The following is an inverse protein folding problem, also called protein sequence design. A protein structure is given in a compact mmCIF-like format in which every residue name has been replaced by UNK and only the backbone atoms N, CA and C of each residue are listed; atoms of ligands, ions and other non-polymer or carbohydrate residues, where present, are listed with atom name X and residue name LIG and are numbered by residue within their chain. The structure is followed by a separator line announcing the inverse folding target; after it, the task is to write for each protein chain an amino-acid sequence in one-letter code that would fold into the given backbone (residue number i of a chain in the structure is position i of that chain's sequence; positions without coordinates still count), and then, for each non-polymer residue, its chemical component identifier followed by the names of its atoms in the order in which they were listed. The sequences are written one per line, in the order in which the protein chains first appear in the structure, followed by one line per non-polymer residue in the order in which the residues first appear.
data_IF_250638846264
#
_entry.id   IF_250638846264
#
_cell.length_a   1.000
_cell.length_b   1.000
_cell.length_c   1.000
_cell.angle_alpha   90.00
_cell.angle_beta   90.00
_cell.angle_gamma   90.00
#
_symmetry.space_group_name_H-M   'P 1'
#
loop_
_entity.id
_entity.type
_entity.pdbx_description
1 polymer ?
#
# COMPACT_ATOMS: atom_id res chain seq x y z
N UNK A 1 2.15 -45.45 11.70
CA UNK A 1 2.47 -44.76 10.51
C UNK A 1 3.51 -43.68 10.43
N UNK A 2 4.37 -42.93 12.10
CA UNK A 2 4.94 -42.04 11.79
C UNK A 2 5.98 -42.72 12.73
N UNK A 3 6.08 -43.94 12.89
CA UNK A 3 7.38 -44.58 13.76
C UNK A 3 8.49 -44.78 12.88
N UNK A 4 8.42 -44.64 11.31
CA UNK A 4 9.68 -44.81 10.81
C UNK A 4 10.49 -42.99 10.05
N UNK A 5 9.77 -42.52 10.65
CA UNK A 5 10.98 -41.59 10.08
C UNK A 5 11.74 -40.93 11.28
N UNK A 6 13.20 -41.48 11.04
CA UNK A 6 14.69 -40.97 12.40
C UNK A 6 14.14 -39.56 12.98
N UNK A 7 14.43 -39.36 13.59
CA UNK A 7 14.50 -38.02 14.92
C UNK A 7 14.64 -37.20 13.81
N UNK A 8 15.92 -36.87 13.17
CA UNK A 8 16.59 -35.52 12.37
C UNK A 8 15.84 -35.65 11.37
N UNK A 9 14.67 -36.61 10.35
CA UNK A 9 14.17 -36.47 9.10
C UNK A 9 13.38 -35.42 9.40
N UNK A 10 12.46 -36.17 10.72
CA UNK A 10 11.40 -34.85 11.12
C UNK A 10 11.74 -33.57 12.03
N UNK A 11 12.59 -33.11 12.44
CA UNK A 11 13.77 -31.64 12.41
C UNK A 11 14.02 -31.27 11.53
N UNK A 12 14.12 -31.79 10.25
CA UNK A 12 14.42 -30.88 8.63
C UNK A 12 13.63 -30.34 7.99
N UNK A 13 12.24 -31.93 8.46
CA UNK A 13 10.84 -31.34 7.47
C UNK A 13 10.18 -30.03 8.13
N UNK A 14 10.49 -29.94 9.33
CA UNK A 14 9.82 -28.69 10.30
C UNK A 14 10.76 -27.85 9.87
N UNK A 15 11.56 -27.80 9.65
CA UNK A 15 12.77 -26.66 9.49
C UNK A 15 12.51 -26.24 7.67
N UNK A 16 12.28 -27.07 7.25
CA UNK A 16 11.78 -26.77 5.89
C UNK A 16 10.06 -26.23 5.47
N UNK A 17 9.07 -26.64 6.35
CA UNK A 17 7.90 -26.20 6.88
C UNK A 17 7.79 -24.32 7.00
N UNK A 18 8.94 -24.33 7.99
CA UNK A 18 9.19 -23.01 8.64
C UNK A 18 9.70 -22.22 7.63
N UNK A 19 10.67 -22.31 6.75
CA UNK A 19 11.53 -21.65 5.95
C UNK A 19 10.50 -21.36 5.00
N UNK A 20 9.46 -21.93 4.07
CA UNK A 20 8.49 -22.28 3.33
C UNK A 20 7.15 -20.85 3.85
N UNK A 21 7.40 -20.87 5.28
CA UNK A 21 6.20 -20.57 5.89
C UNK A 21 6.62 -19.23 6.40
N UNK A 22 7.70 -18.75 6.17
CA UNK A 22 8.84 -17.45 6.74
C UNK A 22 7.90 -16.58 7.20
N UNK A 23 7.40 -16.11 6.00
CA UNK A 23 6.32 -14.73 5.86
C UNK A 23 5.02 -15.07 7.19
N UNK A 24 4.44 -16.46 7.44
CA UNK A 24 3.48 -16.36 8.23
C UNK A 24 3.97 -16.91 9.45
N UNK A 25 4.89 -17.19 9.56
CA UNK A 25 5.43 -17.17 11.62
C UNK A 25 4.76 -15.89 12.19
N UNK A 26 4.58 -16.25 13.74
CA UNK A 26 4.37 -15.25 14.74
C UNK A 26 5.31 -14.29 14.36
N UNK A 27 4.57 -12.70 14.43
CA UNK A 27 5.62 -11.34 14.54
C UNK A 27 6.61 -11.14 13.16
N UNK A 28 5.92 -12.12 12.17
CA UNK A 28 7.13 -12.41 10.88
C UNK A 28 5.86 -10.84 9.68
N UNK A 29 4.74 -10.34 10.13
CA UNK A 29 4.03 -9.04 9.49
C UNK A 29 5.19 -7.78 10.40
N UNK A 30 5.24 -7.99 11.71
CA UNK A 30 5.85 -6.99 12.26
C UNK A 30 7.03 -6.65 11.89
N UNK A 31 7.71 -7.98 11.88
CA UNK A 31 9.51 -7.94 11.36
C UNK A 31 9.28 -7.06 10.23
N UNK A 32 8.57 -7.23 8.96
CA UNK A 32 8.33 -6.64 7.94
C UNK A 32 8.25 -5.18 8.14
N UNK A 33 7.12 -5.12 8.84
CA UNK A 33 6.70 -3.67 8.82
C UNK A 33 8.04 -2.71 9.23
N UNK A 34 8.61 -3.58 10.06
CA UNK A 34 9.62 -2.10 10.95
C UNK A 34 10.88 -2.16 10.39
N UNK A 35 10.90 -3.56 9.22
CA UNK A 35 12.05 -3.24 8.36
C UNK A 35 11.21 -2.50 7.25
N UNK A 36 10.04 -2.56 6.72
CA UNK A 36 9.89 -1.27 5.54
C UNK A 36 9.79 -0.03 6.08
N UNK A 37 9.85 0.41 7.32
CA UNK A 37 9.73 1.69 8.08
C UNK A 37 11.15 2.02 8.36
N UNK A 38 12.04 0.81 8.62
CA UNK A 38 13.80 1.36 8.53
C UNK A 38 14.09 1.53 6.84
N UNK A 39 13.78 1.19 6.10
CA UNK A 39 14.64 0.74 4.75
C UNK A 39 13.52 2.74 4.89
N UNK A 40 12.57 2.97 4.73
CA UNK A 40 12.34 3.82 4.57
C UNK A 40 12.95 5.32 5.29
N UNK A 41 12.84 4.93 6.68
CA UNK A 41 14.06 5.99 6.99
C UNK A 41 15.28 5.81 6.03
N UNK A 42 16.02 5.21 6.19
CA UNK A 42 17.30 4.98 5.03
C UNK A 42 17.29 5.66 3.76
N UNK A 43 16.54 5.37 3.14
CA UNK A 43 15.86 6.60 2.01
C UNK A 43 15.34 7.59 1.44
N UNK A 44 15.24 8.32 3.24
CA UNK A 44 15.01 9.73 3.22
C UNK A 44 13.46 10.08 2.42
N UNK A 45 13.40 11.58 2.78
CA UNK A 45 12.09 12.01 2.21
C UNK A 45 11.72 11.51 0.60
N UNK A 46 10.25 11.17 0.70
CA UNK A 46 9.84 11.57 -1.04
C UNK A 46 9.88 13.12 -1.28
N UNK A 47 10.01 13.26 -2.49
CA UNK A 47 10.37 14.32 -3.08
C UNK A 47 8.66 15.17 -3.67
N UNK A 48 8.12 13.96 -4.12
CA UNK A 48 6.74 14.02 -4.63
C UNK A 48 5.92 13.02 -4.18
N UNK A 49 4.66 13.72 -3.32
CA UNK A 49 3.69 12.58 -2.83
C UNK A 49 2.68 11.83 -4.37
N UNK A 50 3.10 12.51 -5.26
CA UNK A 50 2.01 12.14 -6.54
C UNK A 50 2.63 10.98 -7.82
N UNK A 51 4.53 10.64 -6.81
CA UNK A 51 5.52 9.41 -7.73
C UNK A 51 5.22 8.76 -6.84
N UNK A 52 5.15 9.55 -5.14
CA UNK A 52 4.84 8.46 -3.86
C UNK A 52 5.87 7.39 -3.91
N UNK A 53 5.91 6.40 -2.44
CA UNK A 53 6.69 5.52 -2.32
C UNK A 53 7.10 4.12 -3.49
N UNK A 54 7.85 3.76 -3.39
CA UNK A 54 8.10 2.43 -4.48
C UNK A 54 9.14 1.17 -3.59
N UNK A 55 8.30 0.23 -3.05
CA UNK A 55 8.53 -0.91 -2.45
C UNK A 55 9.06 -2.11 -3.44
N UNK A 56 9.98 -2.39 -3.77
CA UNK A 56 10.22 -3.58 -4.53
C UNK A 56 10.17 -4.80 -3.58
N UNK A 57 9.46 -5.51 -4.00
CA UNK A 57 8.78 -7.20 -3.09
C UNK A 57 9.34 -7.84 -4.11
N UNK A 58 9.07 -9.20 -3.49
CA UNK A 58 8.56 -10.30 -3.76
C UNK A 58 7.66 -11.07 -3.11
N UNK A 59 6.66 -11.87 -4.02
CA UNK A 59 5.36 -13.13 -3.02
C UNK A 59 6.16 -14.26 -2.63
N UNK A 60 6.02 -14.26 -1.92
CA UNK A 60 6.65 -15.50 -1.06
C UNK A 60 5.66 -16.66 -0.76
N UNK A 61 6.49 -17.84 -1.09
CA UNK A 61 4.71 -18.70 -1.48
C UNK A 61 3.94 -19.04 -0.43
N UNK A 62 4.29 -18.71 1.21
CA UNK A 62 3.28 -18.41 2.25
C UNK A 62 2.40 -17.21 2.22
N UNK A 63 2.58 -16.51 1.36
CA UNK A 63 1.83 -15.60 0.84
C UNK A 63 0.36 -15.72 -0.11
N UNK A 64 0.98 -16.97 -0.97
CA UNK A 64 -0.04 -17.52 -1.57
C UNK A 64 -1.25 -18.47 -1.27
N UNK A 65 -2.11 -18.78 -1.62
CA UNK A 65 -3.05 -19.26 -1.73
C UNK A 65 -2.81 -20.66 -2.58
N UNK A 66 -4.29 -21.20 -2.51
CA UNK A 66 -4.22 -23.23 -2.93
C UNK A 66 -4.12 -22.80 -4.41
N UNK A 67 -4.43 -21.46 -5.06
CA UNK A 67 -4.50 -21.66 -6.33
C UNK A 67 -2.86 -20.92 -7.02
N UNK A 68 -1.87 -21.45 -5.84
CA UNK A 68 -0.57 -20.60 -6.70
C UNK A 68 -0.53 -19.65 -7.00
N UNK A 69 -1.21 -18.61 -6.45
CA UNK A 69 -0.89 -16.91 -6.88
C UNK A 69 -1.29 -16.26 -5.47
N UNK A 70 -0.49 -15.26 -5.53
CA UNK A 70 -0.34 -14.29 -4.33
C UNK A 70 -1.78 -13.97 -3.68
N UNK A 71 -2.26 -13.96 -2.43
CA UNK A 71 -3.40 -14.20 -2.05
C UNK A 71 -4.20 -12.63 -1.71
N UNK A 72 -5.41 -12.53 -1.99
CA UNK A 72 -5.92 -11.22 -2.31
C UNK A 72 -5.66 -11.03 -0.38
N UNK A 73 -5.63 -11.44 0.54
CA UNK A 73 -5.42 -10.40 2.04
C UNK A 73 -3.72 -9.94 1.79
N UNK A 74 -2.74 -11.01 1.07
CA UNK A 74 -1.30 -10.55 1.41
C UNK A 74 -0.98 -9.26 0.44
N UNK A 75 -1.84 -8.62 -0.53
CA UNK A 75 -2.19 -7.68 -1.30
C UNK A 75 -2.57 -5.86 -0.44
N UNK A 76 -3.41 -6.20 0.87
CA UNK A 76 -3.83 -5.56 2.08
C UNK A 76 -2.44 -5.49 2.48
N UNK A 77 -2.16 -6.44 3.32
CA UNK A 77 -1.57 -6.44 3.94
C UNK A 77 0.35 -5.55 3.38
N UNK A 78 0.55 -5.57 2.15
CA UNK A 78 1.55 -5.17 1.10
C UNK A 78 0.82 -3.63 1.06
N UNK A 79 -0.16 -2.94 0.75
CA UNK A 79 -0.64 -1.92 0.99
C UNK A 79 -0.33 -1.45 2.40
N UNK A 80 -0.75 -2.11 3.61
CA UNK A 80 -0.43 -1.26 5.02
C UNK A 80 1.08 -1.20 5.02
N UNK A 81 1.92 -1.94 4.43
CA UNK A 81 3.72 -1.59 4.49
C UNK A 81 4.28 -0.40 4.16
N UNK A 82 3.13 -0.04 2.51
CA UNK A 82 3.27 0.79 1.54
C UNK A 82 2.69 2.52 2.34
N UNK A 83 1.48 2.28 3.18
CA UNK A 83 1.25 3.63 3.90
C UNK A 83 2.05 3.84 5.00
N UNK A 84 2.75 2.89 6.01
CA UNK A 84 3.72 3.24 6.79
C UNK A 84 4.67 3.92 5.94
N UNK A 85 5.56 3.23 4.96
CA UNK A 85 6.05 3.93 3.79
C UNK A 85 6.30 5.13 3.58
N UNK A 86 4.69 4.90 2.93
CA UNK A 86 4.44 6.36 2.74
C UNK A 86 4.57 7.89 4.02
N UNK A 87 3.84 7.45 5.23
CA UNK A 87 3.49 8.24 6.15
C UNK A 87 5.32 8.36 6.35
N UNK A 88 5.87 7.94 6.84
CA UNK A 88 7.74 7.76 6.61
C UNK A 88 8.60 8.70 6.05
N UNK A 89 8.28 8.45 4.84
CA UNK A 89 8.98 9.08 3.46
C UNK A 89 8.19 10.92 3.65
N UNK A 90 6.68 10.58 3.68
CA UNK A 90 6.38 12.39 3.71
C UNK A 90 6.78 12.64 4.90
N UNK A 91 7.09 12.59 5.91
CA UNK A 91 7.44 13.24 7.12
C UNK A 91 5.85 13.06 7.91
N UNK A 92 4.87 12.54 8.06
CA UNK A 92 3.37 12.46 8.82
C UNK A 92 4.02 11.46 9.55
N UNK A 93 4.61 10.87 9.63
CA UNK A 93 5.27 10.10 10.33
C UNK A 93 5.80 10.68 11.95
N UNK A 94 6.87 11.46 11.89
CA UNK A 94 7.42 12.96 12.89
C UNK A 94 6.33 13.25 13.19
N UNK A 95 5.40 14.21 12.17
CA UNK A 95 4.50 14.90 12.60
C UNK A 95 3.50 14.54 12.97
N UNK A 96 3.29 13.64 13.07
CA UNK A 96 2.08 12.60 14.09
C UNK A 96 2.51 12.76 15.32
N UNK A 97 3.56 12.02 15.65
CA UNK A 97 4.05 12.52 16.85
C UNK A 97 4.44 13.82 17.74
N UNK A 98 4.65 14.67 17.05
CA UNK A 98 5.17 15.77 17.26
C UNK A 98 3.66 16.58 17.60
N UNK A 99 3.04 16.11 16.89
CA UNK A 99 1.77 17.03 16.70
C UNK A 99 -0.09 16.21 17.59
N UNK A 100 0.58 15.00 18.10
CA UNK A 100 -0.22 14.45 18.90
C UNK A 100 -1.69 13.66 17.98
N UNK A 101 -1.31 13.63 16.87
CA UNK A 101 -2.17 12.94 15.92
C UNK A 101 -1.88 11.55 15.56
N UNK A 102 -2.86 10.82 14.75
CA UNK A 102 -2.81 9.71 14.61
C UNK A 102 -3.72 9.21 13.19
N UNK A 103 -2.88 8.50 12.46
CA UNK A 103 -3.10 8.21 11.15
C UNK A 103 -4.65 6.92 11.05
N UNK A 104 -5.79 7.25 10.97
CA UNK A 104 -6.62 5.83 10.60
C UNK A 104 -7.14 5.57 9.30
N UNK A 105 -7.52 4.30 9.29
CA UNK A 105 -7.86 3.97 7.79
C UNK A 105 -8.64 3.89 8.05
N UNK A 106 -9.81 4.39 7.10
CA UNK A 106 -10.99 4.49 6.95
C UNK A 106 -11.85 3.54 6.30
N UNK A 107 -11.21 2.42 5.26
CA UNK A 107 -11.17 1.54 4.61
C UNK A 107 -10.06 1.44 3.10
N UNK A 108 -10.36 0.33 2.48
CA UNK A 108 -9.63 0.11 1.04
C UNK A 108 -10.27 -0.57 0.69
N UNK A 109 -10.39 -0.57 -0.81
CA UNK A 109 -10.83 -1.66 -2.32
C UNK A 109 -9.41 -1.76 -3.22
N UNK A 110 -9.58 -2.55 -3.30
CA UNK A 110 -8.02 -3.40 -4.28
C UNK A 110 -8.79 -4.04 -5.36
N UNK A 111 -8.59 -4.04 -6.73
CA UNK A 111 -8.88 -4.49 -7.78
C UNK A 111 -7.52 -5.61 -8.28
N UNK A 112 -7.54 -6.43 -8.50
CA UNK A 112 -7.06 -8.26 -9.14
C UNK A 112 -7.23 -8.28 -10.84
N UNK A 113 -6.17 -7.69 -11.52
CA UNK A 113 -6.17 -7.75 -12.82
C UNK A 113 -5.41 -9.22 -13.39
N UNK A 114 -4.59 -9.30 -13.02
CA UNK A 114 -3.30 -10.50 -13.00
C UNK A 114 -2.86 -10.96 -11.77
N UNK A 115 -2.81 -12.38 -11.36
CA UNK A 115 -1.92 -13.12 -10.59
C UNK A 115 -0.46 -12.58 -10.68
N UNK A 116 0.30 -12.71 -9.86
CA UNK A 116 1.52 -12.50 -9.30
C UNK A 116 1.71 -14.31 -8.50
N UNK A 117 2.45 -14.25 -9.43
CA UNK A 117 3.26 -15.98 -8.96
C UNK A 117 4.21 -15.95 -7.84
N UNK A 118 4.40 -16.96 -7.27
CA UNK A 118 5.22 -17.39 -6.18
C UNK A 118 6.64 -16.84 -6.71
N UNK A 119 7.26 -16.10 -6.02
CA UNK A 119 8.85 -15.92 -6.29
C UNK A 119 8.65 -14.37 -7.23
N UNK A 120 7.85 -14.43 -7.59
CA UNK A 120 7.67 -13.11 -8.98
C UNK A 120 7.79 -12.11 -8.21
N UNK A 121 8.57 -11.35 -9.01
CA UNK A 121 9.55 -9.45 -8.05
C UNK A 121 8.26 -8.87 -8.69
N UNK A 122 7.96 -7.85 -7.74
CA UNK A 122 6.55 -6.78 -8.33
C UNK A 122 7.54 -5.58 -7.53
N UNK A 123 7.34 -4.17 -7.76
CA UNK A 123 6.94 -2.92 -7.51
C UNK A 123 5.56 -2.61 -6.89
N UNK A 124 5.54 -2.06 -5.49
CA UNK A 124 4.55 -1.71 -5.27
C UNK A 124 4.84 -0.03 -4.87
N UNK A 125 3.61 0.75 -5.05
CA UNK A 125 3.24 1.73 -5.00
C UNK A 125 2.74 2.56 -4.09
N UNK A 126 2.82 3.37 -3.50
CA UNK A 126 1.94 3.90 -2.75
C UNK A 126 2.20 5.67 -3.05
N UNK A 127 0.94 6.00 -3.08
CA UNK A 127 0.79 7.60 -3.64
C UNK A 127 -0.01 8.41 -3.41
N UNK A 128 -0.16 9.70 -3.10
CA UNK A 128 -1.41 10.55 -3.19
C UNK A 128 -2.31 10.27 -4.35
N UNK A 129 -3.72 10.05 -4.38
CA UNK A 129 -4.52 10.13 -5.74
C UNK A 129 -5.26 11.67 -5.39
N UNK A 130 -5.88 11.93 -4.53
CA UNK A 130 -6.54 12.80 -4.20
C UNK A 130 -6.78 13.05 -2.79
N UNK A 131 -7.43 14.03 -1.97
CA UNK A 131 -8.16 14.56 -0.86
C UNK A 131 -9.25 15.33 -0.98
N UNK A 132 -9.98 15.21 0.49
CA UNK A 132 -10.99 16.17 0.44
C UNK A 132 -10.82 16.62 1.55
N UNK A 133 -11.74 17.61 2.08
CA UNK A 133 -12.00 17.87 3.42
C UNK A 133 -11.59 17.53 4.90
N UNK A 134 -11.89 15.93 4.54
CA UNK A 134 -11.61 14.71 5.64
C UNK A 134 -10.72 14.03 5.26
N UNK A 135 -10.97 13.38 4.55
CA UNK A 135 -10.19 11.89 3.82
C UNK A 135 -9.06 12.00 2.27
N UNK A 136 -8.31 11.82 3.06
CA UNK A 136 -6.62 11.42 2.06
C UNK A 136 -7.08 10.69 1.27
N UNK A 137 -6.43 10.54 0.21
CA UNK A 137 -6.90 8.91 -0.54
C UNK A 137 -5.31 8.99 -1.14
N UNK A 138 -5.12 7.26 -0.77
CA UNK A 138 -3.63 6.94 -1.51
C UNK A 138 -3.98 5.92 -2.55
N UNK A 139 -3.34 5.84 -3.76
CA UNK A 139 -3.29 5.23 -4.40
C UNK A 139 -2.26 3.73 -3.88
N UNK A 140 -2.64 2.53 -4.46
CA UNK A 140 -1.81 1.30 -4.20
C UNK A 140 -1.54 0.81 -5.76
N UNK A 141 -0.45 0.53 -6.22
CA UNK A 141 -0.54 -0.22 -7.66
C UNK A 141 0.81 -1.35 -7.49
N UNK A 142 0.37 -2.25 -7.89
CA UNK A 142 1.44 -3.65 -7.96
C UNK A 142 1.55 -3.93 -9.50
N UNK A 143 2.96 -3.63 -9.48
CA UNK A 143 3.46 -3.49 -10.89
C UNK A 143 4.67 -4.57 -11.16
N UNK A 144 4.87 -5.09 -12.16
CA UNK A 144 6.09 -5.65 -12.41
C UNK A 144 7.44 -4.93 -12.83
N UNK A 145 8.48 -5.26 -12.30
CA UNK A 145 9.75 -4.37 -11.59
C UNK A 145 9.79 -3.31 -12.99
N UNK A 146 10.09 -4.03 -14.47
CA UNK A 146 10.31 -3.41 -15.36
C UNK A 146 9.39 -2.78 -16.58
N UNK A 147 8.44 -3.30 -16.50
CA UNK A 147 7.42 -3.36 -18.28
C UNK A 147 6.19 -2.00 -17.10
N UNK A 148 6.06 -2.44 -15.99
CA UNK A 148 4.84 -1.12 -15.33
C UNK A 148 3.92 -1.89 -15.90
N UNK A 149 3.69 -2.84 -15.89
CA UNK A 149 2.23 -3.73 -15.91
C UNK A 149 1.83 -4.00 -14.82
N UNK A 150 0.45 -3.71 -14.79
CA UNK A 150 -0.15 -3.63 -13.15
C UNK A 150 -0.47 -4.68 -13.17
N UNK A 151 -0.79 -5.51 -12.15
CA UNK A 151 -1.09 -6.55 -11.62
C UNK A 151 -2.43 -6.79 -10.56
N UNK A 152 -1.86 -5.89 -9.81
CA UNK A 152 -3.39 -5.29 -8.74
C UNK A 152 -3.53 -3.96 -8.27
N UNK A 153 -4.35 -3.05 -8.88
CA UNK A 153 -4.16 -1.48 -8.12
C UNK A 153 -5.25 -1.79 -6.87
N UNK A 154 -5.13 -0.40 -5.65
CA UNK A 154 -6.71 -0.07 -4.90
C UNK A 154 -6.63 1.11 -4.65
N UNK A 155 -7.53 1.89 -3.63
CA UNK A 155 -6.95 2.59 -3.14
C UNK A 155 -7.56 2.47 -1.33
N UNK A 156 -7.06 3.34 -0.67
CA UNK A 156 -7.20 3.25 0.60
C UNK A 156 -7.24 5.10 1.21
N UNK A 157 -8.32 4.94 1.94
CA UNK A 157 -8.71 6.29 2.55
C UNK A 157 -8.15 6.56 4.08
N UNK A 158 -7.97 7.71 4.21
CA UNK A 158 -6.97 8.01 5.63
C UNK A 158 -7.37 9.29 6.38
N UNK A 159 -7.49 9.41 7.50
CA UNK A 159 -7.71 10.62 8.50
C UNK A 159 -6.45 10.73 9.01
N UNK A 160 -6.43 11.83 9.09
CA UNK A 160 -5.36 12.29 10.73
C UNK A 160 -6.15 12.84 11.59
N UNK A 161 -5.93 12.16 12.69
CA UNK A 161 -7.09 12.10 13.89
C UNK A 161 -6.36 12.81 14.97
N UNK A 162 -6.67 13.90 15.84
CA UNK A 162 -6.41 14.72 16.83
C UNK A 162 -7.24 14.43 17.85
N UNK A 163 -7.50 13.85 18.53
CA UNK A 163 -8.78 13.65 18.92
C UNK A 163 -9.81 13.38 18.93
N UNK A 164 -10.98 13.98 18.94
CA UNK A 164 -11.94 13.87 18.26
C UNK A 164 -11.83 14.60 16.27
N UNK A 165 -11.12 15.54 16.92
CA UNK A 165 -10.94 16.50 15.49
C UNK A 165 -10.15 15.99 14.56
N UNK A 166 -10.36 16.21 13.38
CA UNK A 166 -10.04 15.87 12.06
C UNK A 166 -8.94 16.61 11.26
N UNK A 167 -7.74 16.60 11.41
CA UNK A 167 -6.72 17.42 10.68
C UNK A 167 -6.79 17.45 9.27
N UNK A 168 -7.14 18.48 8.39
CA UNK A 168 -7.60 18.66 7.15
C UNK A 168 -6.13 18.54 6.06
N UNK A 169 -6.20 16.92 5.12
CA UNK A 169 -5.49 16.93 4.33
C UNK A 169 -4.74 18.07 3.56
N UNK A 170 -5.24 18.85 3.08
CA UNK A 170 -4.72 19.79 2.42
C UNK A 170 -3.40 20.59 3.20
N UNK A 171 -4.09 21.07 4.43
CA UNK A 171 -3.20 21.63 5.65
C UNK A 171 -1.87 20.68 5.85
N UNK A 172 -1.96 19.98 5.97
CA UNK A 172 -1.14 18.57 6.56
C UNK A 172 0.20 18.45 5.45
N UNK A 173 -0.49 18.19 4.12
CA UNK A 173 0.36 18.26 3.30
C UNK A 173 1.28 19.68 2.89
N UNK A 174 0.38 20.53 2.96
CA UNK A 174 1.25 22.18 3.17
C UNK A 174 2.37 22.01 3.95
N UNK A 175 1.84 21.99 5.42
CA UNK A 175 3.13 21.80 6.35
C UNK A 175 4.48 21.19 6.45
N UNK A 176 4.06 19.39 5.70
CA UNK A 176 4.59 18.81 5.40
C UNK A 176 5.54 19.13 3.97
N UNK A 177 5.61 20.54 3.28
CA UNK A 177 6.46 21.09 2.13
C UNK A 177 5.73 20.61 0.93
N UNK A 178 4.39 19.84 0.99
CA UNK A 178 4.05 19.39 -0.59
C UNK A 178 2.68 20.30 -0.80
N UNK A 179 3.24 22.27 -0.77
CA UNK A 179 2.06 22.64 -1.43
C UNK A 179 1.63 22.90 -3.03
N UNK A 180 2.76 22.43 -3.70
CA UNK A 180 2.65 22.34 -4.90
C UNK A 180 1.52 20.82 -5.51
N UNK A 181 1.92 19.79 -4.53
CA UNK A 181 0.90 18.81 -4.83
C UNK A 181 -0.51 19.17 -4.41
N UNK A 182 -0.36 19.83 -3.29
CA UNK A 182 -2.06 20.18 -2.93
C UNK A 182 -2.67 21.12 -4.12
N UNK A 183 -2.18 22.21 -4.56
CA UNK A 183 -2.73 22.96 -5.42
C UNK A 183 -2.79 22.13 -7.13
N UNK A 184 -1.99 21.39 -7.59
CA UNK A 184 -2.17 20.49 -8.71
C UNK A 184 -3.32 19.37 -8.29
N UNK A 185 -3.62 18.60 -7.26
CA UNK A 185 -4.58 17.89 -6.82
C UNK A 185 -6.22 18.33 -6.83
N UNK A 186 -5.98 19.62 -6.16
CA UNK A 186 -6.84 20.76 -5.65
C UNK A 186 -7.57 21.07 -7.26
N UNK A 187 -6.36 21.42 -7.90
CA UNK A 187 -7.18 21.80 -9.33
C UNK A 187 -7.90 20.87 -10.50
N UNK A 188 -7.18 19.46 -9.96
CA UNK A 188 -7.86 18.30 -10.97
C UNK A 188 -9.57 18.01 -10.23
N UNK A 189 -9.19 17.85 -9.36
CA UNK A 189 -10.64 17.92 -8.27
C UNK A 189 -11.77 18.78 -8.92
N UNK A 190 -11.26 20.40 -8.62
CA UNK A 190 -12.13 20.88 -9.03
C UNK A 190 -12.52 21.31 -10.70
N UNK A 191 -11.44 20.75 -11.85
CA UNK A 191 -11.70 20.70 -13.01
C UNK A 191 -13.30 19.11 -13.38
N UNK A 192 -13.02 18.92 -11.92
CA UNK A 192 -13.90 17.35 -12.15
C UNK A 192 -15.41 17.66 -12.45
N UNK A 193 -16.05 18.75 -11.72
CA UNK A 193 -17.60 18.80 -11.45
C UNK A 193 -18.19 18.02 -9.94
N UNK A 194 -18.89 18.11 -9.45
CA UNK A 194 -19.50 17.86 -8.19
C UNK A 194 -19.92 16.30 -8.47
N UNK A 195 -19.61 15.45 -9.14
CA UNK A 195 -19.99 13.81 -8.47
C UNK A 195 -18.82 13.17 -8.41
N UNK A 196 -18.59 12.26 -7.03
CA UNK A 196 -19.45 12.32 -6.64
C UNK A 196 -19.01 11.85 -5.01
N UNK A 197 -19.87 11.55 -3.87
CA UNK A 197 -19.47 10.95 -2.99
C UNK A 197 -18.51 9.84 -2.53
N UNK A 198 -17.44 9.57 -2.18
CA UNK A 198 -16.52 7.83 -1.83
C UNK A 198 -17.49 6.83 -1.93
N UNK A 199 -18.82 6.67 -1.59
CA UNK A 199 -19.39 5.46 -2.28
C UNK A 199 -19.82 5.92 -3.71
N UNK A 200 -19.99 6.91 -4.77
CA UNK A 200 -20.16 6.63 -5.94
C UNK A 200 -18.78 7.03 -6.75
N UNK A 201 -17.82 7.02 -6.05
CA UNK A 201 -16.23 7.00 -6.45
C UNK A 201 -16.21 5.59 -6.40
N UNK A 202 -16.04 4.83 -5.38
CA UNK A 202 -16.11 3.40 -5.27
C UNK A 202 -17.16 2.78 -6.48
N UNK A 203 -18.34 3.11 -6.91
CA UNK A 203 -19.52 2.93 -7.47
C UNK A 203 -19.03 3.25 -9.22
N UNK A 204 -18.52 4.07 -9.55
CA UNK A 204 -17.65 4.64 -10.77
C UNK A 204 -16.56 3.82 -11.11
N UNK A 205 -16.03 3.26 -9.87
CA UNK A 205 -14.68 2.62 -10.54
C UNK A 205 -15.15 0.98 -10.90
N UNK A 206 -16.57 0.70 -11.21
CA UNK A 206 -16.26 -0.62 -11.85
C UNK A 206 -16.74 0.01 -13.58
N UNK A 207 -17.57 0.95 -13.97
CA UNK A 207 -17.78 1.37 -15.32
C UNK A 207 -16.51 2.44 -15.53
N UNK A 208 -15.83 3.17 -15.15
CA UNK A 208 -15.27 4.54 -15.53
C UNK A 208 -13.42 4.09 -15.62
N UNK A 209 -13.21 3.02 -15.84
CA UNK A 209 -11.52 2.52 -15.30
C UNK A 209 -11.50 1.71 -16.46
N UNK A 210 -11.83 1.62 -17.58
CA UNK A 210 -11.77 0.92 -18.88
C UNK A 210 -11.16 2.39 -19.55
N UNK A 211 -11.85 3.17 -19.62
CA UNK A 211 -11.02 4.35 -20.64
C UNK A 211 -9.99 4.96 -20.19
N UNK A 212 -9.09 5.11 -19.24
CA UNK A 212 -8.14 5.72 -18.21
C UNK A 212 -6.72 4.81 -18.59
N UNK A 213 -7.13 4.03 -18.80
CA UNK A 213 -5.92 2.51 -19.24
C UNK A 213 -5.19 2.86 -20.53
N UNK A 214 -5.52 3.99 -21.29
CA UNK A 214 -5.35 4.30 -22.89
C UNK A 214 -4.57 5.68 -22.69
N UNK A 215 -4.17 6.04 -21.44
CA UNK A 215 -3.90 7.57 -21.21
C UNK A 215 -2.10 7.14 -20.74
N UNK A 216 -1.66 6.05 -20.01
CA UNK A 216 -0.32 5.68 -19.61
C UNK A 216 0.22 4.55 -20.55
N UNK A 217 -0.19 4.43 -21.38
CA UNK A 217 0.35 3.29 -22.65
C UNK A 217 0.60 3.99 -23.89
N UNK A 218 1.81 5.16 -23.63
CA UNK A 218 2.84 5.65 -24.11
C UNK A 218 3.76 5.30 -24.00
#
# INVERSE_FOLDING_TARGET
MLDYLPSTWLGWALVLIAAINVTGLPLAFHIRLLLTVAWQFRNGRIPDVLEGVRLPLRVWPSECDINLHMNNASYNLVADMGRYAFAVGTGMWAKSRADGFYLANGGVSLRFKRELKPLAAYTHITRLHSFDGKWMYLEHRFEAPNSGKVHAFGYSRFVAKKGRDDVPPATLLRELGYADAVDVVSALTASKAPHASLGALADSIDDALYDVAGRWSR
#
